data_IF_886731352402
#
_entry.id   IF_886731352402
#
_cell.length_a   1.000
_cell.length_b   1.000
_cell.length_c   1.000
_cell.angle_alpha   90.00
_cell.angle_beta   90.00
_cell.angle_gamma   90.00
#
_symmetry.space_group_name_H-M   'P 1'
#
loop_
_entity.id
_entity.type
_entity.pdbx_description
1 polymer ?
#
# COMPACT_ATOMS: atom_id res chain seq x y z
N UNK A 1 33.28 1.28 -2.16
CA UNK A 1 31.47 0.96 -2.17
C UNK A 1 31.87 -0.42 -1.24
N UNK A 2 30.51 -0.27 -0.58
CA UNK A 2 30.48 -1.63 0.33
C UNK A 2 30.29 -3.14 -0.40
N UNK A 3 30.89 -3.80 -0.07
CA UNK A 3 30.74 -5.26 -0.65
C UNK A 3 29.44 -5.82 -0.53
N UNK A 4 29.30 -6.55 -1.15
CA UNK A 4 28.05 -7.60 -1.59
C UNK A 4 27.74 -8.29 0.14
N UNK A 5 27.25 -8.71 0.86
CA UNK A 5 26.52 -9.40 1.63
C UNK A 5 25.22 -10.29 2.11
N UNK A 6 25.05 -11.46 2.01
CA UNK A 6 23.68 -11.40 2.52
C UNK A 6 23.15 -11.09 3.91
N UNK A 7 24.22 -11.19 4.51
CA UNK A 7 24.02 -10.17 5.87
C UNK A 7 23.53 -8.54 5.67
N UNK A 8 24.51 -7.95 4.72
CA UNK A 8 24.06 -6.62 4.44
C UNK A 8 23.57 -6.52 3.99
N UNK A 9 22.78 -7.68 2.94
CA UNK A 9 21.21 -7.02 2.15
C UNK A 9 20.05 -7.19 3.36
N UNK A 10 20.17 -8.27 4.01
CA UNK A 10 18.78 -8.25 4.67
C UNK A 10 18.67 -7.17 6.20
N UNK A 11 20.34 -6.68 6.54
CA UNK A 11 20.30 -5.26 6.94
C UNK A 11 19.54 -4.32 6.37
N UNK A 12 19.66 -3.97 5.11
CA UNK A 12 19.41 -3.29 4.38
C UNK A 12 17.95 -3.45 4.16
N UNK A 13 17.25 -4.21 3.98
CA UNK A 13 16.24 -5.04 3.64
C UNK A 13 15.23 -4.37 5.05
N UNK A 14 15.66 -4.70 5.76
CA UNK A 14 15.26 -4.78 7.30
C UNK A 14 14.68 -2.84 7.96
N UNK A 15 15.85 -2.37 7.43
CA UNK A 15 15.66 -0.67 7.71
C UNK A 15 15.42 0.21 6.51
N UNK A 16 14.69 -0.29 5.36
CA UNK A 16 14.12 -0.02 4.22
C UNK A 16 12.43 0.30 4.63
N UNK A 17 12.11 1.80 4.40
CA UNK A 17 11.18 2.36 4.91
C UNK A 17 10.20 3.27 3.38
N UNK A 18 9.42 3.32 3.43
CA UNK A 18 8.41 3.99 1.92
C UNK A 18 8.62 5.12 1.54
N UNK A 19 9.70 5.85 2.34
CA UNK A 19 10.65 6.89 1.69
C UNK A 19 10.81 7.19 0.60
N UNK A 20 11.04 7.82 -0.87
CA UNK A 20 11.51 7.73 -1.85
C UNK A 20 12.75 7.93 -1.63
N UNK A 21 13.82 8.13 -0.62
CA UNK A 21 15.32 8.70 -0.43
C UNK A 21 15.38 6.99 -0.04
N UNK A 22 15.03 6.35 0.78
CA UNK A 22 15.10 5.11 1.32
C UNK A 22 15.46 4.01 0.16
N UNK A 23 14.61 4.38 -0.72
CA UNK A 23 13.78 3.16 -1.63
C UNK A 23 14.64 3.82 -2.64
N UNK A 24 15.54 4.40 -3.00
CA UNK A 24 16.37 4.65 -4.46
C UNK A 24 18.06 4.76 -3.82
N UNK A 25 17.89 5.01 -2.13
CA UNK A 25 19.23 4.36 -2.26
C UNK A 25 19.37 3.02 -1.86
N UNK A 26 18.93 2.41 -1.62
CA UNK A 26 19.16 0.71 -1.97
C UNK A 26 18.81 0.47 -3.09
N UNK A 27 18.08 0.47 -4.13
CA UNK A 27 17.59 0.44 -5.29
C UNK A 27 19.16 0.74 -6.29
N UNK A 28 20.00 1.81 -6.09
CA UNK A 28 21.29 1.93 -6.42
C UNK A 28 22.58 0.98 -6.18
N UNK A 29 22.13 0.64 -4.97
CA UNK A 29 23.40 0.02 -4.45
C UNK A 29 22.99 -1.75 -4.93
N UNK A 30 21.62 -1.90 -5.25
CA UNK A 30 21.19 -3.45 -5.60
C UNK A 30 21.53 -3.53 -7.13
N UNK A 31 21.50 -2.36 -7.67
CA UNK A 31 21.82 -2.42 -9.71
C UNK A 31 23.62 -2.48 -9.66
N UNK A 32 24.02 -1.76 -8.20
CA UNK A 32 25.36 -1.54 -9.09
C UNK A 32 26.57 -3.47 -8.68
N UNK A 33 25.44 -3.92 -7.45
CA UNK A 33 25.56 -5.27 -7.20
C UNK A 33 24.47 -6.59 -7.96
N UNK A 34 24.39 -6.08 -9.55
CA UNK A 34 22.98 -6.90 -10.19
C UNK A 34 23.83 -8.52 -10.74
N UNK A 35 25.52 -8.51 -10.62
CA UNK A 35 25.50 -9.85 -10.68
C UNK A 35 25.40 -11.12 -9.68
N UNK A 36 24.76 -10.27 -8.27
CA UNK A 36 23.66 -10.95 -7.37
C UNK A 36 22.48 -10.96 -7.50
N UNK A 37 22.20 -10.97 -8.66
CA UNK A 37 20.50 -10.40 -9.07
C UNK A 37 19.49 -11.55 -8.30
N UNK A 38 19.90 -13.13 -8.46
CA UNK A 38 19.44 -14.16 -8.06
C UNK A 38 19.32 -13.93 -6.92
N UNK A 39 20.38 -13.85 -5.71
CA UNK A 39 20.64 -13.98 -4.44
C UNK A 39 19.43 -12.91 -4.03
N UNK A 40 19.22 -11.67 -4.74
CA UNK A 40 18.62 -10.47 -3.76
C UNK A 40 17.32 -10.93 -4.08
N UNK A 41 16.73 -11.26 -5.49
CA UNK A 41 15.83 -11.59 -5.53
C UNK A 41 15.10 -12.63 -5.01
N UNK A 42 15.85 -13.91 -4.53
CA UNK A 42 15.29 -14.61 -3.50
C UNK A 42 15.10 -14.11 -1.71
N UNK A 43 16.20 -13.46 -1.44
CA UNK A 43 15.84 -12.70 -0.29
C UNK A 43 14.53 -11.84 -0.28
N UNK A 44 14.62 -11.12 -1.37
CA UNK A 44 13.25 -10.22 -1.18
C UNK A 44 12.16 -11.27 -1.76
N UNK A 45 11.91 -12.12 -2.40
CA UNK A 45 11.13 -13.03 -1.79
C UNK A 45 10.47 -13.59 -0.81
N UNK A 46 11.48 -13.96 0.05
CA UNK A 46 11.34 -14.72 0.94
C UNK A 46 10.59 -13.39 2.19
N UNK A 47 11.31 -11.98 2.05
CA UNK A 47 10.96 -11.05 3.10
C UNK A 47 9.22 -10.09 2.57
N UNK A 48 8.78 -11.03 1.18
CA UNK A 48 7.68 -10.76 0.84
C UNK A 48 6.74 -11.68 1.48
N UNK A 49 7.38 -12.74 1.68
CA UNK A 49 6.55 -14.30 2.42
C UNK A 49 5.87 -13.88 3.66
N UNK A 50 6.89 -13.03 4.42
CA UNK A 50 6.78 -12.95 5.97
C UNK A 50 6.74 -11.33 6.18
N UNK A 51 6.44 -10.33 5.57
CA UNK A 51 6.50 -9.01 5.59
C UNK A 51 4.86 -9.09 5.88
N UNK A 52 4.62 -7.54 6.61
CA UNK A 52 3.29 -6.87 6.99
C UNK A 52 3.27 -6.49 5.51
N UNK A 53 1.68 -6.39 5.29
CA UNK A 53 1.36 -5.56 4.08
C UNK A 53 2.01 -4.16 3.75
N UNK A 54 2.37 -3.23 4.97
CA UNK A 54 3.23 -2.06 4.49
C UNK A 54 4.71 -2.95 3.73
N UNK A 55 5.16 -3.35 4.62
CA UNK A 55 6.78 -4.13 4.08
C UNK A 55 6.60 -4.01 2.58
N UNK A 56 5.43 -5.34 2.46
CA UNK A 56 5.16 -6.01 1.29
C UNK A 56 5.25 -4.80 -0.28
N UNK A 57 3.91 -3.65 0.34
CA UNK A 57 3.98 -2.30 -0.96
C UNK A 57 5.19 -2.05 -0.57
N UNK A 58 5.95 -1.57 0.13
CA UNK A 58 7.34 -1.08 0.15
C UNK A 58 8.26 -1.99 -0.66
N UNK A 59 8.41 -3.26 -0.34
CA UNK A 59 9.29 -3.96 -1.24
C UNK A 59 9.49 -4.34 -2.97
N UNK A 60 7.45 -3.82 -3.19
CA UNK A 60 7.34 -4.04 -4.78
C UNK A 60 7.68 -2.77 -5.10
N UNK A 61 7.37 -1.53 -4.72
CA UNK A 61 8.13 -0.35 -4.76
C UNK A 61 9.73 -0.52 -5.07
N UNK A 62 10.51 -1.13 -4.49
CA UNK A 62 11.52 -1.11 -4.27
C UNK A 62 11.97 -2.13 -5.97
N UNK A 63 11.12 -3.54 -6.07
CA UNK A 63 11.19 -3.90 -7.18
C UNK A 63 11.08 -3.18 -8.69
N UNK A 64 10.42 -2.34 -8.09
CA UNK A 64 9.69 -1.38 -9.47
C UNK A 64 10.97 -0.71 -10.01
N UNK A 65 11.53 0.01 -8.94
CA UNK A 65 12.52 0.96 -9.07
C UNK A 65 13.65 0.46 -9.65
N UNK A 66 14.35 -1.09 -8.78
CA UNK A 66 15.45 -1.89 -9.58
C UNK A 66 15.04 -2.14 -11.50
N UNK A 67 14.06 -2.67 -11.10
CA UNK A 67 13.90 -3.15 -12.23
C UNK A 67 13.88 -2.67 -13.34
N UNK A 68 13.51 -0.63 -13.28
CA UNK A 68 12.81 -0.08 -14.27
C UNK A 68 14.08 0.40 -14.36
N UNK A 69 15.33 0.75 -13.44
CA UNK A 69 16.37 1.43 -13.75
C UNK A 69 17.93 0.51 -13.81
N UNK A 70 17.46 -0.70 -13.34
CA UNK A 70 18.36 -1.90 -13.71
C UNK A 70 18.47 -2.08 -15.79
N UNK A 71 17.47 -1.48 -16.81
CA UNK A 71 17.29 -2.13 -17.77
C UNK A 71 18.73 -1.69 -18.64
N UNK A 72 19.38 -0.27 -18.27
CA UNK A 72 20.22 -0.11 -18.80
C UNK A 72 21.61 -0.67 -18.51
N UNK A 73 21.57 -1.55 -17.54
CA UNK A 73 22.67 -1.90 -17.01
C UNK A 73 22.59 -3.54 -17.26
N UNK A 74 21.49 -3.95 -17.64
CA UNK A 74 21.51 -5.84 -17.95
C UNK A 74 20.12 -6.04 -17.97
N UNK A 75 19.94 -7.13 -18.01
CA UNK A 75 18.21 -8.12 -17.68
C UNK A 75 18.44 -8.56 -16.54
N UNK A 76 19.18 -8.76 -15.84
CA UNK A 76 19.01 -9.80 -14.87
C UNK A 76 18.04 -9.89 -13.13
N UNK A 77 18.03 -8.20 -13.27
CA UNK A 77 17.04 -8.40 -12.66
C UNK A 77 15.20 -8.47 -13.13
N UNK A 78 15.16 -7.70 -14.00
CA UNK A 78 14.03 -8.26 -15.06
C UNK A 78 13.77 -9.74 -14.77
N UNK A 79 15.18 -10.36 -15.34
CA UNK A 79 14.25 -11.62 -15.60
C UNK A 79 14.52 -12.50 -14.36
N UNK A 80 15.06 -12.10 -13.33
CA UNK A 80 15.26 -12.81 -11.92
C UNK A 80 13.73 -12.38 -10.98
N UNK A 81 13.52 -11.22 -11.05
CA UNK A 81 12.28 -10.88 -10.51
C UNK A 81 10.87 -11.65 -11.23
N UNK A 82 10.71 -11.44 -12.35
CA UNK A 82 10.01 -12.15 -13.55
C UNK A 82 9.28 -13.36 -13.44
N UNK A 83 10.38 -14.46 -12.71
CA UNK A 83 10.56 -15.76 -11.65
C UNK A 83 9.93 -15.52 -10.38
N UNK A 84 9.86 -14.74 -10.08
CA UNK A 84 9.25 -14.85 -8.27
C UNK A 84 7.85 -13.89 -8.46
N UNK A 85 7.53 -12.89 -9.29
CA UNK A 85 6.64 -12.15 -9.08
C UNK A 85 5.39 -12.56 -9.11
N UNK A 86 4.73 -13.61 -9.49
CA UNK A 86 3.67 -14.32 -9.40
C UNK A 86 3.31 -14.63 -8.42
N UNK A 87 4.43 -15.38 -7.87
CA UNK A 87 4.13 -15.79 -6.77
C UNK A 87 3.87 -14.62 -5.54
N UNK A 88 4.63 -13.76 -5.30
CA UNK A 88 4.84 -12.32 -4.90
C UNK A 88 3.56 -11.94 -4.66
N UNK A 89 2.76 -11.85 -5.97
CA UNK A 89 1.36 -11.03 -6.06
C UNK A 89 0.31 -11.88 -5.58
N UNK A 90 0.59 -13.38 -5.68
CA UNK A 90 -0.34 -14.47 -4.71
C UNK A 90 -0.36 -14.33 -3.57
N UNK A 91 1.01 -13.84 -2.87
CA UNK A 91 1.13 -13.99 -1.43
C UNK A 91 0.29 -12.23 -1.10
N UNK A 92 0.79 -11.51 -1.75
CA UNK A 92 0.06 -10.19 -1.33
C UNK A 92 -1.73 -10.18 -1.32
N UNK A 93 -2.50 -10.84 -2.65
CA UNK A 93 -3.42 -11.22 -2.31
C UNK A 93 -4.43 -11.60 -1.44
N UNK A 94 -3.90 -12.50 -0.30
CA UNK A 94 -4.23 -13.19 0.23
C UNK A 94 -4.73 -12.10 1.83
N UNK A 95 -3.74 -10.82 1.73
CA UNK A 95 -4.32 -9.83 2.69
C UNK A 95 -4.26 -8.72 2.92
N UNK A 96 -3.62 -7.85 1.52
CA UNK A 96 -4.32 -6.51 0.86
C UNK A 96 -5.48 -6.19 1.39
N UNK A 97 -5.54 -4.74 1.57
CA UNK A 97 -6.59 -3.58 1.78
C UNK A 97 -6.53 -3.07 0.27
N UNK A 98 -7.81 -2.96 0.06
CA UNK A 98 -8.36 -2.05 -1.30
C UNK A 98 -7.05 -1.19 -1.53
N UNK A 99 -6.72 -0.18 -0.85
CA UNK A 99 -5.40 0.63 -1.09
C UNK A 99 -4.43 -0.33 -1.44
N UNK A 100 -3.95 -0.98 -1.19
CA UNK A 100 -2.76 -1.68 -1.66
C UNK A 100 -3.18 -2.41 -2.97
N UNK A 101 -3.98 -2.67 -2.94
CA UNK A 101 -4.87 -3.27 -4.32
C UNK A 101 -4.68 -2.44 -5.36
N UNK A 102 -5.23 -1.31 -5.48
CA UNK A 102 -5.41 -0.51 -5.94
C UNK A 102 -3.80 0.10 -6.12
N UNK A 103 -2.95 0.06 -5.55
CA UNK A 103 -1.50 0.75 -6.00
C UNK A 103 -1.18 -0.45 -6.82
N UNK A 104 -1.22 -1.64 -6.22
CA UNK A 104 -0.36 -2.83 -7.02
C UNK A 104 -1.31 -3.02 -8.20
N UNK A 105 -2.36 -3.09 -8.36
CA UNK A 105 -2.82 -3.03 -9.85
C UNK A 105 -2.64 -2.22 -10.84
N UNK A 106 -2.60 -0.49 -10.55
CA UNK A 106 -1.73 0.11 -10.88
C UNK A 106 0.18 0.21 -11.51
N UNK A 107 0.65 -0.15 -10.88
CA UNK A 107 1.87 -0.68 -10.28
C UNK A 107 2.05 -1.60 -12.00
N UNK A 108 1.24 -2.99 -12.46
CA UNK A 108 0.95 -4.00 -13.09
C UNK A 108 0.53 -3.04 -14.82
N UNK A 109 -0.52 -2.30 -14.58
CA UNK A 109 -0.96 -0.74 -15.61
C UNK A 109 0.46 -0.72 -16.32
N UNK A 110 1.23 0.36 -15.72
CA UNK A 110 2.20 0.80 -15.80
C UNK A 110 3.26 0.03 -16.36
N UNK A 111 3.56 -1.31 -16.13
CA UNK A 111 4.43 -2.49 -16.48
C UNK A 111 3.97 -2.89 -18.04
N UNK A 112 2.65 -2.88 -18.05
CA UNK A 112 1.80 -3.63 -19.78
C UNK A 112 2.26 -2.44 -20.49
N UNK A 113 1.86 -0.88 -20.09
CA UNK A 113 1.96 0.05 -20.88
C UNK A 113 3.71 0.55 -21.36
N UNK A 114 4.32 0.19 -20.48
CA UNK A 114 5.70 0.33 -20.68
C UNK A 114 6.30 -0.83 -21.35
N UNK A 115 6.12 -1.98 -21.37
CA UNK A 115 6.00 -3.05 -21.86
C UNK A 115 7.59 -3.52 -20.90
N UNK A 116 7.62 -3.25 -20.08
CA UNK A 116 8.34 -3.85 -18.72
C UNK A 116 8.69 -5.31 -18.08
N UNK A 117 7.69 -5.98 -18.72
CA UNK A 117 7.34 -7.64 -19.32
C UNK A 117 6.44 -8.04 -20.22
N UNK A 118 6.49 -8.84 -21.05
CA UNK A 118 5.80 -9.28 -22.11
C UNK A 118 4.10 -9.37 -21.28
N UNK A 119 2.83 -9.28 -22.41
CA UNK A 119 1.66 -9.88 -21.94
C UNK A 119 1.01 -10.61 -21.43
N UNK A 120 1.95 -11.95 -21.66
CA UNK A 120 1.71 -13.35 -20.96
C UNK A 120 2.00 -13.06 -19.41
N UNK A 121 3.49 -12.65 -18.87
CA UNK A 121 3.77 -12.40 -17.96
C UNK A 121 2.57 -11.45 -17.13
N UNK A 122 2.07 -10.08 -17.61
CA UNK A 122 1.52 -9.44 -17.03
C UNK A 122 0.26 -9.85 -16.76
N UNK A 123 -0.28 -10.87 -17.75
CA UNK A 123 -1.72 -11.71 -17.30
C UNK A 123 -1.39 -12.53 -16.54
N UNK A 124 -0.38 -13.44 -16.24
CA UNK A 124 0.38 -14.28 -14.83
C UNK A 124 0.17 -13.35 -13.93
N UNK A 125 0.57 -12.57 -13.59
CA UNK A 125 0.91 -11.89 -12.47
C UNK A 125 -0.68 -11.32 -12.19
N UNK A 126 -1.35 -10.89 -13.13
CA UNK A 126 -2.93 -10.40 -12.89
C UNK A 126 -3.69 -11.11 -12.33
N UNK A 127 -3.79 -12.76 -12.83
CA UNK A 127 -4.36 -13.62 -12.28
C UNK A 127 -3.54 -13.71 -10.96
N UNK A 128 -2.27 -14.16 -10.98
CA UNK A 128 -1.86 -14.87 -9.56
C UNK A 128 -2.42 -13.58 -8.19
N UNK A 129 -2.66 -12.67 -8.63
CA UNK A 129 -2.84 -11.68 -7.89
C UNK A 129 -4.48 -11.48 -7.40
N UNK A 130 -5.19 -11.91 -8.34
CA UNK A 130 -7.19 -12.27 -8.49
C UNK A 130 -7.65 -11.10 -8.62
N UNK A 131 -8.87 -10.97 -8.91
CA UNK A 131 -9.88 -10.11 -8.62
C UNK A 131 -9.89 -9.75 -7.36
N UNK A 132 -10.80 -8.64 -7.03
CA UNK A 132 -11.18 -8.25 -5.74
C UNK A 132 -12.10 -8.81 -5.39
N UNK A 133 -11.78 -10.10 -4.66
CA UNK A 133 -12.86 -10.91 -4.35
C UNK A 133 -13.25 -9.73 -3.25
N UNK A 134 -14.46 -9.17 -3.63
CA UNK A 134 -15.24 -8.79 -2.05
C UNK A 134 -15.67 -9.64 -1.29
N UNK A 135 -14.84 -9.25 0.23
CA UNK A 135 -14.89 -9.84 1.30
C UNK A 135 -16.07 -10.32 1.30
N UNK A 136 -16.19 -11.80 1.73
CA UNK A 136 -17.67 -12.72 2.11
C UNK A 136 -17.96 -11.96 3.22
N UNK A 137 -18.84 -10.70 3.15
CA UNK A 137 -19.80 -11.00 4.81
C UNK A 137 -20.45 -11.96 5.03
N UNK A 138 -19.44 -12.95 5.90
CA UNK A 138 -20.42 -13.74 6.70
C UNK A 138 -21.39 -13.34 6.64
N UNK A 139 -22.22 -14.17 6.36
CA UNK A 139 -24.29 -14.09 6.04
C UNK A 139 -24.45 -14.46 7.87
N UNK A 140 -23.92 -13.64 9.04
CA UNK A 140 -25.22 -13.65 10.02
C UNK A 140 -25.99 -12.86 9.60
N UNK A 141 -27.32 -13.79 9.25
CA UNK A 141 -28.64 -12.91 9.61
C UNK A 141 -28.72 -11.58 11.04
N UNK A 142 -29.28 -10.54 11.05
CA UNK A 142 -29.47 -9.31 12.25
C UNK A 142 -30.83 -10.12 12.89
N UNK A 143 -31.14 -10.88 13.83
CA UNK A 143 -32.26 -10.84 14.09
C UNK A 143 -33.13 -10.10 14.26
N UNK A 144 -34.03 -9.85 13.45
CA UNK A 144 -35.01 -8.63 13.63
C UNK A 144 -35.35 -8.65 15.19
N UNK A 145 -35.74 -7.91 15.90
CA UNK A 145 -36.87 -8.13 16.90
C UNK A 145 -37.73 -6.89 16.56
N UNK A 146 -39.01 -7.25 16.58
CA UNK A 146 -40.17 -5.80 15.74
C UNK A 146 -41.32 -6.32 17.35
N UNK A 147 -41.24 -5.38 18.38
CA UNK A 147 -42.93 -4.83 18.77
C UNK A 147 -43.40 -5.22 19.34
N UNK A 148 -44.10 -5.15 20.42
CA UNK A 148 -45.28 -4.53 21.02
C UNK A 148 -44.96 -3.36 21.91
N UNK A 149 -45.32 -2.53 21.05
CA UNK A 149 -46.44 -1.46 21.04
C UNK A 149 -47.38 -1.36 22.44
N UNK A 150 -48.13 -0.28 23.35
CA UNK A 150 -48.97 0.07 23.54
C UNK A 150 -48.93 1.47 23.65
N UNK A 151 -50.48 2.09 23.24
CA UNK A 151 -51.45 3.12 22.31
C UNK A 151 -51.72 4.30 23.22
N UNK A 152 -51.39 5.74 23.41
CA UNK A 152 -52.45 6.64 23.32
C UNK A 152 -52.16 7.98 22.53
N UNK A 153 -53.23 8.33 21.94
CA UNK A 153 -53.46 9.53 21.80
C UNK A 153 -54.79 10.24 22.71
N UNK A 154 -54.74 11.78 22.96
CA UNK A 154 -54.17 12.86 22.21
C UNK A 154 -54.31 14.34 23.28
N UNK A 155 -53.83 15.30 22.83
CA UNK A 155 -54.26 16.91 23.16
C UNK A 155 -53.77 17.84 22.84
N UNK A 156 -53.89 18.86 22.39
CA UNK A 156 -53.58 20.54 21.64
C UNK A 156 -53.69 21.33 22.90
N UNK A 157 -52.44 22.21 22.74
CA UNK A 157 -52.81 23.42 23.30
C UNK A 157 -51.65 24.69 22.98
N UNK A 158 -51.41 25.93 22.20
CA UNK A 158 -50.93 26.88 22.30
C UNK A 158 -50.29 27.95 23.64
N UNK A 159 -48.94 28.27 23.65
CA UNK A 159 -48.87 29.19 24.25
C UNK A 159 -47.48 29.97 23.88
N UNK A 160 -47.34 31.06 24.08
CA UNK A 160 -46.00 31.92 23.48
C UNK A 160 -45.09 31.45 25.01
N UNK A 161 -44.13 32.09 25.16
CA UNK A 161 -43.48 33.54 25.32
C UNK A 161 -41.73 33.75 25.15
N UNK A 162 -41.45 34.86 25.41
CA UNK A 162 -39.90 35.24 25.01
C UNK A 162 -38.59 34.82 26.13
N UNK A 163 -37.33 34.71 25.01
CA UNK A 163 -36.47 35.31 25.95
C UNK A 163 -34.85 35.40 26.14
N UNK A 164 -34.31 36.16 25.43
CA UNK A 164 -33.15 36.67 26.40
C UNK A 164 -31.96 36.07 25.66
N UNK A 165 -30.49 36.60 25.07
CA UNK A 165 -29.30 36.66 24.31
C UNK A 165 -28.56 36.09 25.25
N UNK A 166 -27.17 35.40 24.90
CA UNK A 166 -25.64 36.03 25.58
C UNK A 166 -24.98 35.32 24.28
N UNK A 167 -23.93 36.99 24.28
CA UNK A 167 -22.61 37.12 23.20
C UNK A 167 -21.49 36.07 23.92
N UNK A 168 -20.60 35.25 23.23
CA UNK A 168 -19.59 34.90 23.65
C UNK A 168 -18.58 35.21 22.68
N UNK A 169 -18.11 35.98 22.18
CA UNK A 169 -16.55 36.35 21.93
C UNK A 169 -15.43 35.10 21.21
N UNK A 170 -14.76 35.41 20.20
CA UNK A 170 -13.67 34.65 19.69
C UNK A 170 -12.76 35.83 19.61
N UNK A 171 -11.09 36.40 20.20
CA UNK A 171 -10.54 35.74 20.23
C UNK A 171 -9.77 36.52 18.90
N UNK A 172 -8.77 37.00 18.50
CA UNK A 172 -7.51 37.24 18.64
C UNK A 172 -6.47 37.39 17.58
N UNK A 173 -6.17 38.32 16.52
CA UNK A 173 -5.29 38.36 15.40
C UNK A 173 -3.86 38.80 16.14
N UNK A 174 -3.24 37.90 16.09
CA UNK A 174 -1.90 38.41 16.61
C UNK A 174 -0.89 38.76 15.56
N UNK A 175 -0.82 40.39 15.18
CA UNK A 175 0.11 40.84 14.62
C UNK A 175 1.45 41.43 15.04
N UNK A 176 2.66 40.63 14.47
CA UNK A 176 3.71 40.74 14.54
C UNK A 176 4.30 41.69 14.70
N UNK A 177 5.30 42.66 15.78
CA UNK A 177 6.05 43.55 15.98
C UNK A 177 7.60 43.19 16.31
N UNK A 178 8.19 43.78 15.08
CA UNK A 178 9.71 43.59 15.18
C UNK A 178 10.37 44.32 16.37
N UNK A 179 11.94 44.22 16.63
CA UNK A 179 12.86 44.91 17.30
C UNK A 179 13.77 44.78 16.86
N UNK A 180 13.97 46.02 16.22
CA UNK A 180 15.68 46.69 15.90
C UNK A 180 16.65 46.42 17.41
#
# INVERSE_FOLDING_TARGET
>A
MTSFTEGGLNKRLKELNSSQQSIQTLSLWLIHHRKYAHTVVKIWSKEILTGSESKQLTLMYLANDVIQNSKKKGPEYGQEFGKELAKAFKQISLNCSSKTRQNLTRLLNIWEERGVYSKIQIDEFKDAFGKETAKKITDEPPKKKVKHSHNHKPKKTKSQNNGIKKDYRRTTKEKSKTFT
#
